data_IF_882390067678
#
_entry.id   IF_882390067678
#
_cell.length_a   1.000
_cell.length_b   1.000
_cell.length_c   1.000
_cell.angle_alpha   90.00
_cell.angle_beta   90.00
_cell.angle_gamma   90.00
#
_symmetry.space_group_name_H-M   'P 1'
#
loop_
_entity.id
_entity.type
_entity.pdbx_description
1 polymer ?
#
# COMPACT_ATOMS: atom_id res chain seq x y z
N UNK A 1 -14.76 2.83 -72.86
CA UNK A 1 -14.63 3.90 -73.08
C UNK A 1 -15.15 4.14 -71.35
N UNK A 2 -15.09 5.29 -71.00
CA UNK A 2 -15.26 6.72 -69.87
C UNK A 2 -16.41 6.03 -68.66
N UNK A 3 -15.84 6.00 -67.47
CA UNK A 3 -15.03 7.00 -66.68
C UNK A 3 -15.15 6.40 -65.13
N UNK A 4 -14.49 5.90 -64.34
CA UNK A 4 -14.26 6.06 -62.73
C UNK A 4 -14.14 7.41 -62.02
N UNK A 5 -14.56 7.66 -60.49
CA UNK A 5 -13.49 7.98 -60.06
C UNK A 5 -13.30 7.14 -58.95
N UNK A 6 -12.30 6.28 -58.54
CA UNK A 6 -11.16 6.71 -57.88
C UNK A 6 -11.56 6.89 -56.60
N UNK A 7 -10.89 5.87 -55.72
CA UNK A 7 -10.76 6.04 -53.95
C UNK A 7 -9.43 6.66 -53.50
N UNK A 8 -9.40 7.46 -52.58
CA UNK A 8 -8.53 7.89 -51.49
C UNK A 8 -8.91 7.59 -50.17
N UNK A 9 -8.22 6.72 -49.07
CA UNK A 9 -7.49 6.32 -48.52
C UNK A 9 -6.60 7.26 -47.75
N UNK A 10 -6.40 6.75 -46.64
CA UNK A 10 -5.68 6.00 -45.77
C UNK A 10 -6.57 5.77 -44.12
N UNK A 11 -7.11 4.86 -43.70
CA UNK A 11 -6.80 4.43 -42.32
C UNK A 11 -5.83 3.62 -41.97
N UNK A 12 -4.54 3.44 -41.14
CA UNK A 12 -3.16 2.84 -40.61
C UNK A 12 -3.73 2.07 -39.23
N UNK A 13 -4.22 1.25 -39.38
CA UNK A 13 -4.66 0.05 -38.08
C UNK A 13 -3.23 -0.49 -37.84
N UNK A 14 -2.35 -0.51 -37.25
CA UNK A 14 -1.57 -1.70 -36.65
C UNK A 14 -1.80 -3.06 -35.73
N UNK A 15 -1.92 -3.95 -36.22
CA UNK A 15 -2.45 -5.20 -35.72
C UNK A 15 -0.87 -6.41 -35.80
N UNK A 16 -0.20 -6.72 -34.05
CA UNK A 16 0.84 -7.19 -34.59
C UNK A 16 0.53 -8.96 -34.46
N UNK A 17 1.18 -9.54 -35.40
CA UNK A 17 1.32 -10.93 -35.13
C UNK A 17 0.62 -11.89 -33.99
N UNK A 18 -0.18 -12.94 -34.01
CA UNK A 18 -0.87 -14.18 -34.17
C UNK A 18 -1.75 -14.24 -33.54
N UNK A 19 -3.00 -14.75 -34.47
CA UNK A 19 -4.08 -15.48 -34.42
C UNK A 19 -4.72 -15.45 -35.84
N UNK A 20 -5.44 -16.24 -36.18
CA UNK A 20 -5.94 -17.29 -37.32
C UNK A 20 -7.59 -16.29 -37.01
N UNK A 21 -7.93 -16.13 -38.81
CA UNK A 21 -9.11 -14.80 -38.84
C UNK A 21 -10.08 -15.40 -38.77
N UNK A 22 -10.53 -15.95 -37.82
CA UNK A 22 -12.17 -16.42 -37.67
C UNK A 22 -13.42 -15.56 -35.87
N UNK A 23 -11.78 -15.15 -35.51
CA UNK A 23 -12.78 -14.04 -34.15
C UNK A 23 -12.56 -12.67 -34.41
N UNK A 24 -12.77 -11.96 -34.72
CA UNK A 24 -13.18 -10.49 -35.04
C UNK A 24 -14.67 -10.19 -35.21
N UNK A 25 -15.34 -9.93 -33.64
CA UNK A 25 -16.55 -9.47 -33.40
C UNK A 25 -16.54 -8.04 -33.27
N UNK A 26 -17.04 -7.26 -34.29
CA UNK A 26 -17.06 -5.76 -34.54
C UNK A 26 -18.10 -5.20 -33.05
N UNK A 27 -17.40 -4.70 -32.22
CA UNK A 27 -17.99 -3.75 -31.09
C UNK A 27 -18.63 -2.62 -32.04
N UNK A 28 -19.83 -2.87 -32.33
CA UNK A 28 -20.70 -1.61 -32.44
C UNK A 28 -21.07 -0.97 -31.42
N UNK A 29 -20.80 0.68 -30.87
CA UNK A 29 -21.02 1.55 -30.26
C UNK A 29 -22.84 1.56 -30.69
N UNK A 30 -23.70 1.04 -30.08
CA UNK A 30 -24.87 1.75 -30.38
C UNK A 30 -25.12 3.10 -29.45
N UNK A 31 -25.44 4.25 -29.97
CA UNK A 31 -26.14 5.30 -29.49
C UNK A 31 -27.52 5.27 -29.78
N UNK A 32 -27.92 5.23 -28.88
CA UNK A 32 -29.70 5.01 -29.11
C UNK A 32 -30.63 5.93 -29.71
N UNK A 33 -30.71 5.92 -30.88
CA UNK A 33 -31.59 7.46 -31.51
C UNK A 33 -32.49 7.73 -31.05
N UNK A 34 -33.35 8.64 -31.16
CA UNK A 34 -34.28 9.39 -30.34
C UNK A 34 -36.02 8.88 -30.82
N UNK A 35 -36.03 8.30 -31.65
CA UNK A 35 -37.08 7.05 -31.34
C UNK A 35 -37.37 5.77 -30.41
N UNK A 36 -36.50 5.33 -30.00
CA UNK A 36 -36.74 4.36 -29.46
C UNK A 36 -36.82 5.07 -27.63
N UNK A 37 -36.99 6.41 -27.27
CA UNK A 37 -36.60 6.68 -25.81
C UNK A 37 -38.47 7.11 -25.68
N UNK A 38 -39.14 7.43 -27.12
CA UNK A 38 -40.86 7.38 -26.66
C UNK A 38 -41.51 6.27 -27.00
N UNK A 39 -40.95 5.13 -26.86
CA UNK A 39 -41.75 3.66 -26.67
C UNK A 39 -41.71 3.13 -25.02
N UNK A 40 -40.52 3.91 -24.08
CA UNK A 40 -40.36 3.33 -22.82
C UNK A 40 -41.25 4.02 -21.59
N UNK A 41 -41.65 5.31 -22.32
CA UNK A 41 -42.48 6.36 -20.96
C UNK A 41 -43.73 5.64 -21.45
N UNK A 42 -44.03 4.79 -22.36
CA UNK A 42 -45.96 4.77 -22.01
C UNK A 42 -45.79 3.35 -21.10
N UNK A 43 -45.12 2.65 -20.74
CA UNK A 43 -45.01 1.22 -19.63
C UNK A 43 -44.97 1.70 -18.43
N UNK A 44 -44.79 2.71 -17.54
CA UNK A 44 -44.28 3.28 -16.62
C UNK A 44 -44.37 4.04 -15.46
N UNK A 45 -45.66 4.96 -15.96
CA UNK A 45 -46.40 6.37 -15.16
C UNK A 45 -46.01 7.34 -14.66
N UNK A 46 -44.72 7.65 -15.05
CA UNK A 46 -44.01 8.73 -14.58
C UNK A 46 -44.26 10.03 -14.69
N UNK A 47 -44.93 10.65 -13.73
CA UNK A 47 -45.48 12.22 -14.17
C UNK A 47 -43.86 12.81 -14.09
N UNK A 48 -43.16 13.74 -14.73
CA UNK A 48 -42.32 14.74 -14.99
C UNK A 48 -41.09 14.32 -15.27
N UNK A 49 -41.05 14.74 -16.89
CA UNK A 49 -39.40 14.69 -17.42
C UNK A 49 -40.08 15.93 -18.42
N UNK A 50 -39.50 17.11 -18.19
CA UNK A 50 -39.55 18.56 -18.26
C UNK A 50 -38.04 19.92 -18.94
N UNK A 51 -38.22 20.01 -19.79
CA UNK A 51 -37.12 20.91 -20.48
C UNK A 51 -35.84 21.01 -20.33
N UNK A 52 -35.31 21.23 -21.36
CA UNK A 52 -34.34 21.99 -22.27
C UNK A 52 -33.80 21.83 -23.38
N UNK A 53 -34.28 22.30 -24.85
CA UNK A 53 -33.84 22.58 -25.90
C UNK A 53 -32.65 23.86 -26.20
N UNK A 54 -31.56 22.90 -26.59
CA UNK A 54 -30.55 23.89 -27.27
C UNK A 54 -30.66 25.36 -27.94
N UNK A 55 -30.73 26.45 -27.56
CA UNK A 55 -30.69 27.49 -28.57
C UNK A 55 -29.40 27.93 -29.31
N UNK A 56 -29.14 27.55 -30.22
CA UNK A 56 -27.91 28.51 -31.53
C UNK A 56 -28.94 29.72 -31.76
N UNK A 57 -28.22 31.05 -32.27
CA UNK A 57 -26.99 31.28 -33.33
C UNK A 57 -26.16 32.70 -33.53
N UNK A 58 -25.87 32.27 -34.20
CA UNK A 58 -25.02 33.46 -35.10
C UNK A 58 -23.80 34.06 -34.62
N UNK A 59 -22.67 34.04 -35.75
CA UNK A 59 -21.67 34.68 -35.89
C UNK A 59 -21.79 36.45 -36.01
N UNK A 60 -20.46 36.93 -35.97
CA UNK A 60 -20.66 38.03 -36.12
C UNK A 60 -18.93 38.57 -36.58
N UNK A 61 -18.55 39.64 -37.32
CA UNK A 61 -17.73 39.37 -39.21
C UNK A 61 -16.70 40.08 -37.71
N UNK A 62 -15.51 39.86 -38.69
CA UNK A 62 -14.21 40.72 -39.22
C UNK A 62 -14.15 41.93 -38.88
N UNK A 63 -13.15 42.52 -37.99
CA UNK A 63 -12.52 44.24 -38.05
C UNK A 63 -11.22 44.01 -38.42
N UNK A 64 -10.05 44.73 -38.62
CA UNK A 64 -8.83 44.46 -39.07
C UNK A 64 -7.87 45.70 -38.37
N UNK A 65 -6.79 45.58 -37.81
CA UNK A 65 -5.87 46.07 -37.83
C UNK A 65 -5.72 47.99 -37.36
N UNK A 66 -4.89 48.15 -36.31
CA UNK A 66 -4.11 49.32 -36.83
C UNK A 66 -2.87 48.90 -35.98
N UNK A 67 -1.52 49.93 -36.46
CA UNK A 67 -0.09 49.74 -36.03
C UNK A 67 0.08 50.66 -35.28
N UNK A 68 1.26 50.57 -34.60
CA UNK A 68 1.99 51.71 -34.01
C UNK A 68 3.29 50.85 -33.25
N UNK A 69 4.17 51.71 -34.26
CA UNK A 69 5.68 51.06 -34.07
C UNK A 69 6.41 51.96 -32.41
N UNK A 70 7.70 51.16 -32.16
CA UNK A 70 8.16 51.41 -30.65
C UNK A 70 9.65 50.64 -30.05
N UNK A 71 10.66 51.22 -31.16
CA UNK A 71 11.92 50.71 -30.50
C UNK A 71 12.30 49.70 -29.68
N UNK A 72 13.40 48.76 -29.76
CA UNK A 72 13.97 47.10 -29.23
C UNK A 72 15.11 48.07 -28.11
N UNK A 73 14.67 47.72 -27.11
CA UNK A 73 16.17 47.05 -25.51
C UNK A 73 15.85 45.77 -25.47
N UNK A 74 17.60 45.28 -25.59
CA UNK A 74 18.06 44.39 -25.14
C UNK A 74 18.40 44.53 -23.56
N UNK A 75 18.05 42.83 -22.93
CA UNK A 75 19.47 42.68 -22.31
C UNK A 75 19.53 41.52 -22.38
N UNK A 76 20.81 41.03 -22.00
CA UNK A 76 21.64 39.68 -21.97
C UNK A 76 21.11 39.59 -20.25
N UNK A 77 20.85 39.02 -19.80
CA UNK A 77 21.65 38.52 -18.34
C UNK A 77 20.97 37.48 -18.54
N UNK A 78 21.53 36.09 -17.59
CA UNK A 78 21.54 34.63 -17.12
C UNK A 78 20.58 34.70 -16.13
N UNK A 79 19.58 33.91 -15.85
CA UNK A 79 18.39 33.27 -15.18
C UNK A 79 18.71 32.18 -14.71
N UNK A 80 18.97 31.66 -13.45
CA UNK A 80 18.54 30.21 -12.45
C UNK A 80 16.97 30.29 -12.83
N UNK A 81 16.58 29.23 -12.82
CA UNK A 81 14.77 29.22 -13.01
C UNK A 81 14.20 29.47 -11.59
N UNK A 82 13.20 30.38 -11.92
CA UNK A 82 12.40 31.28 -10.84
C UNK A 82 11.44 30.53 -10.08
N UNK A 83 11.86 30.11 -8.87
CA UNK A 83 10.55 29.34 -7.76
C UNK A 83 9.52 30.71 -7.39
N UNK A 84 9.46 31.58 -7.76
CA UNK A 84 8.66 32.96 -7.58
C UNK A 84 7.85 33.04 -8.54
N UNK A 85 7.63 32.16 -9.82
CA UNK A 85 6.25 33.23 -10.70
C UNK A 85 5.32 32.58 -10.10
N UNK A 86 5.15 31.22 -9.48
CA UNK A 86 3.87 30.12 -8.95
C UNK A 86 3.12 30.88 -8.29
N UNK A 87 3.67 31.57 -7.30
CA UNK A 87 3.46 32.22 -5.65
C UNK A 87 2.54 33.93 -6.60
N UNK A 88 2.89 34.11 -7.77
CA UNK A 88 2.47 35.75 -8.43
C UNK A 88 0.84 35.40 -8.79
N UNK A 89 0.59 34.30 -9.98
CA UNK A 89 -0.67 33.67 -10.56
C UNK A 89 -1.63 33.82 -8.82
N UNK A 90 -1.14 32.63 -8.11
CA UNK A 90 -2.06 32.77 -7.48
C UNK A 90 -2.82 33.49 -6.93
N UNK A 91 -2.01 34.22 -6.64
CA UNK A 91 -2.54 35.70 -6.01
C UNK A 91 -3.34 36.49 -7.20
N UNK A 92 -3.29 36.28 -8.30
CA UNK A 92 -4.36 36.67 -9.02
C UNK A 92 -5.90 35.97 -9.12
N UNK A 93 -5.81 34.60 -8.86
CA UNK A 93 -7.15 33.98 -8.75
C UNK A 93 -7.53 34.15 -7.09
N UNK A 94 -6.79 34.14 -6.27
CA UNK A 94 -7.29 34.48 -4.95
C UNK A 94 -6.82 35.60 -4.08
N UNK A 95 -7.87 36.49 -3.58
CA UNK A 95 -7.20 37.01 -2.48
C UNK A 95 -7.31 37.19 -1.59
N UNK A 96 -5.84 37.26 -0.71
CA UNK A 96 -5.84 36.82 1.06
C UNK A 96 -6.29 38.03 1.26
N UNK A 97 -6.94 37.37 2.29
CA UNK A 97 -7.60 38.03 3.75
C UNK A 97 -6.70 38.57 4.70
N UNK A 98 -6.46 40.05 4.95
CA UNK A 98 -5.79 40.18 6.35
C UNK A 98 -6.26 39.64 7.40
N UNK A 99 -4.94 38.70 8.03
CA UNK A 99 -4.72 37.84 8.69
C UNK A 99 -4.90 36.35 8.55
N UNK A 100 -4.54 35.72 7.64
CA UNK A 100 -4.47 34.03 7.48
C UNK A 100 -3.06 34.00 7.27
N UNK A 101 -2.27 33.89 8.30
CA UNK A 101 -1.36 33.57 8.48
C UNK A 101 -1.26 31.82 9.53
N UNK A 102 -1.18 31.20 8.70
CA UNK A 102 -1.13 29.87 9.52
C UNK A 102 -0.45 29.86 10.71
N UNK A 103 -1.13 29.23 11.92
CA UNK A 103 -0.32 29.27 12.83
C UNK A 103 0.79 28.15 13.14
N UNK A 104 2.10 28.91 13.29
CA UNK A 104 3.19 28.04 13.20
C UNK A 104 3.26 26.90 13.58
N UNK A 105 2.65 26.98 14.51
CA UNK A 105 2.89 26.11 15.75
C UNK A 105 1.95 24.28 15.46
N UNK A 106 1.35 24.01 14.50
CA UNK A 106 0.69 23.02 14.09
C UNK A 106 1.33 22.17 12.60
N UNK A 107 2.04 21.24 12.81
CA UNK A 107 2.47 20.44 11.73
C UNK A 107 0.72 19.84 11.24
N UNK A 108 0.10 20.42 10.32
CA UNK A 108 -1.45 20.44 9.78
C UNK A 108 -1.39 18.84 8.90
N UNK A 109 0.05 18.06 8.72
CA UNK A 109 0.04 16.77 7.85
C UNK A 109 1.00 15.75 8.50
N UNK A 110 0.45 14.58 8.13
CA UNK A 110 1.19 13.25 8.21
C UNK A 110 1.91 13.46 6.48
N UNK A 111 2.94 12.76 7.39
CA UNK A 111 4.33 12.67 5.98
C UNK A 111 4.56 11.48 6.41
N UNK A 112 4.79 10.65 5.23
CA UNK A 112 5.04 9.21 4.92
C UNK A 112 5.67 8.83 3.92
N UNK A 113 6.98 8.25 4.83
CA UNK A 113 8.33 7.26 3.93
C UNK A 113 8.15 6.18 3.39
N UNK A 114 8.05 5.97 2.33
CA UNK A 114 7.97 4.30 1.42
C UNK A 114 9.35 3.94 0.73
N UNK A 115 10.49 3.33 1.47
CA UNK A 115 11.44 2.87 1.18
C UNK A 115 11.89 1.44 0.19
N UNK A 116 12.14 1.92 -1.27
CA UNK A 116 11.98 1.02 -2.01
C UNK A 116 10.97 1.11 -3.13
N UNK A 117 10.57 1.08 -4.30
CA UNK A 117 9.80 1.11 -5.11
C UNK A 117 9.60 0.05 -6.21
N UNK A 118 9.96 -1.13 -5.54
CA UNK A 118 9.71 -2.27 -6.31
C UNK A 118 7.54 -2.13 -6.06
N UNK A 119 7.07 -3.37 -6.49
CA UNK A 119 6.25 -4.10 -6.47
C UNK A 119 5.32 -3.91 -5.12
N UNK A 120 6.14 -4.04 -4.25
CA UNK A 120 5.44 -3.75 -2.69
C UNK A 120 4.93 -2.40 -2.29
N UNK A 121 6.34 -1.76 -2.53
CA UNK A 121 6.42 -0.47 -1.71
C UNK A 121 5.73 0.25 -3.39
N UNK A 122 5.34 -0.06 -4.09
CA UNK A 122 4.43 1.33 -4.76
C UNK A 122 2.93 0.13 -4.79
N UNK A 123 2.57 -0.80 -4.43
CA UNK A 123 1.25 -1.18 -4.07
C UNK A 123 0.95 -0.64 -2.37
N UNK A 124 1.93 -0.46 -1.56
CA UNK A 124 1.66 0.62 -0.54
C UNK A 124 1.81 1.92 -0.63
N UNK A 125 2.25 2.45 -1.61
CA UNK A 125 2.37 3.77 -1.46
C UNK A 125 0.43 4.26 -2.59
N UNK A 126 0.52 3.30 -3.45
CA UNK A 126 -1.09 3.70 -4.25
C UNK A 126 -1.86 3.30 -3.08
N UNK A 127 -1.61 2.33 -1.94
CA UNK A 127 -2.66 2.20 -1.18
C UNK A 127 -3.16 3.40 -0.32
N UNK A 128 -1.94 3.73 0.32
CA UNK A 128 -1.60 5.28 1.46
C UNK A 128 -2.34 6.41 0.51
N UNK A 129 -2.28 6.36 -0.76
CA UNK A 129 -2.94 7.63 -1.60
C UNK A 129 -4.44 7.41 -1.62
N UNK A 130 -4.87 6.15 -1.94
CA UNK A 130 -5.80 6.25 -2.12
C UNK A 130 -6.74 5.94 -0.95
N UNK A 131 -6.51 5.81 -0.06
CA UNK A 131 -7.05 5.97 1.57
C UNK A 131 -7.10 7.41 2.11
N UNK A 132 -6.20 7.72 1.44
CA UNK A 132 -6.15 9.03 1.86
C UNK A 132 -5.40 9.37 3.25
N UNK A 133 -4.42 8.57 3.52
CA UNK A 133 -3.33 8.50 4.67
C UNK A 133 -2.63 9.58 4.66
N UNK A 134 -1.77 10.29 3.73
CA UNK A 134 -1.04 11.25 3.93
C UNK A 134 -1.00 12.71 3.34
N UNK A 135 -0.73 13.62 3.65
CA UNK A 135 -0.74 15.03 2.95
C UNK A 135 0.64 14.90 2.26
N UNK A 136 1.45 14.21 2.78
CA UNK A 136 3.05 14.49 1.91
C UNK A 136 3.66 12.68 1.92
N UNK A 137 3.99 12.74 1.05
CA UNK A 137 4.53 10.93 0.15
C UNK A 137 5.81 11.05 -0.14
N UNK A 138 7.00 10.76 0.33
CA UNK A 138 8.03 10.27 0.26
C UNK A 138 8.58 9.47 -0.63
N UNK A 139 9.43 8.98 -1.60
CA UNK A 139 9.86 7.64 -2.03
C UNK A 139 11.42 7.83 -1.98
N UNK A 140 12.15 6.37 -1.71
CA UNK A 140 13.60 6.38 -1.74
C UNK A 140 13.74 5.52 -2.40
N UNK A 141 14.52 4.91 -3.53
CA UNK A 141 15.09 3.84 -4.03
C UNK A 141 16.66 4.43 -4.63
N UNK A 142 17.75 3.43 -4.91
CA UNK A 142 18.78 3.61 -5.50
C UNK A 142 18.64 3.67 -7.09
N UNK A 143 17.68 3.13 -7.67
CA UNK A 143 17.68 3.53 -8.91
C UNK A 143 16.73 4.79 -9.47
N UNK A 144 17.30 5.75 -9.81
CA UNK A 144 17.00 7.19 -9.96
C UNK A 144 15.86 6.92 -10.95
N UNK A 145 16.28 6.64 -12.17
CA UNK A 145 15.12 6.82 -13.38
C UNK A 145 13.77 6.38 -12.90
N UNK A 146 13.82 4.70 -12.41
CA UNK A 146 12.66 4.00 -11.84
C UNK A 146 12.14 5.02 -10.71
N UNK A 147 12.53 5.92 -10.09
CA UNK A 147 12.23 6.13 -8.54
C UNK A 147 11.29 7.58 -9.22
N UNK A 148 12.22 8.38 -10.88
CA UNK A 148 11.58 9.55 -11.06
C UNK A 148 10.09 9.20 -11.97
N UNK A 149 10.51 7.96 -12.56
CA UNK A 149 9.07 7.29 -13.63
C UNK A 149 7.77 7.12 -12.31
N UNK A 150 8.16 6.50 -11.43
CA UNK A 150 7.07 6.03 -10.23
C UNK A 150 6.43 7.16 -9.47
N UNK A 151 7.29 8.47 -9.29
CA UNK A 151 6.50 9.51 -8.74
C UNK A 151 5.34 10.27 -9.98
N UNK A 152 6.58 10.46 -11.23
CA UNK A 152 5.51 11.24 -12.45
C UNK A 152 4.63 10.28 -12.39
N UNK A 153 4.47 8.98 -12.46
CA UNK A 153 3.26 8.18 -12.65
C UNK A 153 2.11 8.32 -11.78
N UNK A 154 2.20 8.59 -10.66
CA UNK A 154 1.43 8.99 -9.53
C UNK A 154 1.32 10.20 -9.34
N UNK A 155 1.92 11.14 -9.93
CA UNK A 155 1.70 12.92 -9.73
C UNK A 155 0.36 13.04 -10.69
N UNK A 156 0.42 11.67 -12.36
CA UNK A 156 -0.28 12.27 -13.01
C UNK A 156 -1.93 11.77 -13.08
N UNK A 157 -1.84 11.24 -11.69
CA UNK A 157 -2.98 10.50 -10.64
C UNK A 157 -3.72 11.07 -10.06
N UNK A 158 -3.18 12.83 -9.82
CA UNK A 158 -3.58 13.70 -9.22
C UNK A 158 -4.63 14.42 -8.51
N UNK A 159 -5.48 14.32 -10.03
CA UNK A 159 -6.37 15.12 -10.42
C UNK A 159 -7.75 13.48 -9.99
N UNK A 160 -7.16 12.53 -9.16
CA UNK A 160 -8.08 11.53 -8.84
C UNK A 160 -8.02 11.28 -7.75
N UNK A 161 -7.16 12.20 -6.77
CA UNK A 161 -6.67 11.46 -5.47
C UNK A 161 -6.66 12.69 -4.51
N UNK A 162 -6.71 12.30 -3.30
CA UNK A 162 -6.68 13.54 -2.41
C UNK A 162 -5.47 14.25 -2.61
N UNK A 163 -5.39 16.08 -2.37
CA UNK A 163 -4.50 16.99 -2.72
C UNK A 163 -2.62 16.11 -1.43
N UNK A 164 -2.00 15.61 -2.21
CA UNK A 164 -0.73 14.77 -1.65
C UNK A 164 0.12 15.49 -2.38
N UNK A 165 1.36 15.95 -1.37
CA UNK A 165 2.81 16.13 -1.80
C UNK A 165 3.38 14.73 -2.19
N UNK A 166 3.61 15.25 -3.54
CA UNK A 166 4.16 13.44 -4.05
C UNK A 166 5.87 13.44 -4.05
N UNK A 167 6.82 13.87 -3.22
CA UNK A 167 8.50 13.63 -3.09
C UNK A 167 9.20 12.72 -3.55
N UNK A 168 10.05 12.24 -4.45
CA UNK A 168 11.12 11.45 -4.69
C UNK A 168 12.66 11.67 -4.34
N UNK A 169 12.99 11.47 -3.92
CA UNK A 169 15.14 11.30 -4.27
C UNK A 169 16.04 10.18 -4.03
N UNK A 170 16.81 9.72 -3.91
CA UNK A 170 17.51 8.90 -4.16
C UNK A 170 18.51 9.34 -2.42
N UNK A 171 18.55 10.60 -2.39
CA UNK A 171 18.80 11.04 -1.02
C UNK A 171 18.07 11.42 -0.13
N UNK A 172 18.32 10.56 0.94
CA UNK A 172 17.10 10.53 2.29
C UNK A 172 17.12 11.64 2.79
N UNK A 173 17.31 12.87 2.46
CA UNK A 173 17.04 14.45 2.95
C UNK A 173 15.19 14.44 2.61
N UNK A 174 15.28 13.73 1.26
CA UNK A 174 13.55 14.03 1.23
C UNK A 174 12.65 13.76 2.33
N UNK A 175 13.54 12.24 2.98
CA UNK A 175 12.46 11.91 3.84
C UNK A 175 12.17 12.45 5.53
N UNK A 176 12.91 13.80 5.60
CA UNK A 176 12.97 14.75 6.84
C UNK A 176 11.53 14.84 7.07
N UNK A 177 11.12 14.51 8.73
CA UNK A 177 10.14 14.71 9.29
C UNK A 177 9.29 13.27 9.25
N UNK A 178 9.39 13.00 8.63
CA UNK A 178 8.46 11.75 8.28
C UNK A 178 7.91 11.14 9.43
N UNK A 179 6.46 10.99 9.64
CA UNK A 179 6.16 10.13 10.94
C UNK A 179 6.40 8.76 11.27
N UNK A 180 6.00 8.00 9.97
CA UNK A 180 6.19 6.64 9.59
C UNK A 180 7.11 6.65 8.67
N UNK A 181 7.98 5.77 8.48
CA UNK A 181 8.77 5.21 7.60
C UNK A 181 8.96 3.56 7.03
N UNK A 182 8.26 3.35 5.96
CA UNK A 182 7.90 2.15 5.62
C UNK A 182 9.20 1.85 4.79
N UNK A 183 9.68 0.36 5.14
CA UNK A 183 10.70 -0.06 4.55
C UNK A 183 10.65 -1.43 4.37
N UNK A 184 10.17 -1.48 1.90
CA UNK A 184 10.18 -2.18 1.14
C UNK A 184 11.79 -2.93 0.94
N UNK A 185 11.90 -1.99 0.95
CA UNK A 185 14.09 -2.32 0.14
C UNK A 185 14.66 -3.69 0.68
N UNK A 186 14.69 -4.43 -0.16
CA UNK A 186 15.30 -6.14 0.46
C UNK A 186 16.09 -6.62 -0.76
N UNK A 187 17.12 -7.24 -0.29
CA UNK A 187 17.09 -8.74 -1.92
C UNK A 187 16.26 -9.39 -1.90
N UNK A 188 16.24 -9.53 -3.32
CA UNK A 188 15.29 -10.84 -3.66
C UNK A 188 16.41 -12.29 -3.20
N UNK A 189 15.26 -13.64 -2.79
CA UNK A 189 16.05 -14.59 -2.74
C UNK A 189 16.34 -15.27 -3.77
N UNK A 190 17.98 -15.46 -4.22
CA UNK A 190 18.60 -15.71 -5.67
C UNK A 190 18.48 -17.68 -5.63
N UNK A 191 17.90 -18.06 -6.21
CA UNK A 191 17.88 -19.50 -6.88
C UNK A 191 18.76 -20.52 -6.02
N UNK A 192 19.11 -21.24 -5.65
CA UNK A 192 19.84 -21.85 -4.81
C UNK A 192 20.30 -21.01 -3.30
N UNK A 193 20.09 -20.08 -3.14
CA UNK A 193 20.87 -18.90 -2.16
C UNK A 193 20.20 -19.50 -0.65
N UNK A 194 21.13 -19.69 0.64
CA UNK A 194 20.58 -20.10 1.57
C UNK A 194 20.01 -18.96 2.57
N UNK A 195 18.88 -19.22 3.02
CA UNK A 195 18.21 -18.55 4.04
C UNK A 195 18.85 -16.99 4.98
N UNK A 196 20.17 -17.51 5.24
CA UNK A 196 21.55 -16.65 6.11
C UNK A 196 21.80 -15.56 4.92
N UNK A 197 22.41 -16.49 3.94
CA UNK A 197 23.23 -15.44 3.20
C UNK A 197 22.04 -14.33 2.61
N UNK A 198 20.78 -14.31 2.47
CA UNK A 198 19.76 -13.63 2.03
C UNK A 198 19.57 -12.80 2.96
N UNK A 199 19.61 -13.19 4.60
CA UNK A 199 19.56 -11.78 5.65
C UNK A 199 20.99 -11.25 5.61
N UNK A 200 21.86 -11.49 5.49
CA UNK A 200 23.33 -11.23 5.27
C UNK A 200 23.09 -9.93 4.49
N UNK A 201 22.97 -10.15 3.19
CA UNK A 201 22.60 -9.07 2.42
C UNK A 201 21.71 -7.63 2.76
N UNK A 202 20.66 -8.26 3.63
CA UNK A 202 19.88 -7.73 3.92
C UNK A 202 19.72 -6.79 4.84
N UNK A 203 20.90 -7.52 5.77
CA UNK A 203 21.59 -6.60 6.53
C UNK A 203 22.59 -5.62 6.40
N UNK A 204 23.36 -5.68 4.78
CA UNK A 204 24.12 -4.42 4.65
C UNK A 204 23.25 -3.70 4.22
N UNK A 205 22.00 -3.76 3.67
CA UNK A 205 20.94 -3.16 3.15
C UNK A 205 20.37 -2.40 4.37
N UNK A 206 20.34 -2.83 5.33
CA UNK A 206 19.52 -1.88 6.45
C UNK A 206 20.71 -1.39 7.06
N UNK A 207 21.89 -1.17 7.20
CA UNK A 207 22.99 -0.92 7.75
C UNK A 207 22.92 0.56 6.77
N UNK A 208 22.68 0.78 5.43
CA UNK A 208 22.71 1.74 4.68
C UNK A 208 21.21 2.64 4.78
N UNK A 209 20.23 2.05 4.82
CA UNK A 209 19.45 2.68 4.90
C UNK A 209 18.23 3.40 6.19
N UNK A 210 18.49 2.24 7.32
CA UNK A 210 18.16 2.85 8.46
C UNK A 210 18.74 3.87 9.60
N UNK A 211 19.93 4.23 9.52
CA UNK A 211 20.66 5.26 9.89
C UNK A 211 20.17 6.78 9.46
N UNK A 212 19.74 6.30 8.02
CA UNK A 212 19.42 7.54 7.41
C UNK A 212 18.40 7.98 7.56
N UNK A 213 16.92 7.17 7.16
CA UNK A 213 16.21 7.34 8.35
C UNK A 213 15.64 8.05 9.60
N UNK A 214 16.38 7.38 10.58
CA UNK A 214 16.60 8.35 11.84
C UNK A 214 17.25 9.03 12.03
N UNK A 215 18.27 9.83 11.28
CA UNK A 215 19.12 10.96 11.25
C UNK A 215 18.12 12.23 10.88
N UNK A 216 17.31 11.69 9.37
CA UNK A 216 16.58 12.72 9.14
C UNK A 216 14.61 12.56 10.15
N UNK A 217 14.34 12.08 10.35
CA UNK A 217 13.22 11.58 10.76
C UNK A 217 13.49 10.52 12.76
N UNK A 218 14.01 11.64 13.28
CA UNK A 218 14.07 10.72 15.02
C UNK A 218 13.21 10.33 15.45
N UNK A 219 12.01 11.19 15.39
CA UNK A 219 10.58 10.25 16.07
C UNK A 219 9.46 9.39 15.08
N UNK A 220 10.51 8.99 13.83
CA UNK A 220 9.38 8.14 13.25
C UNK A 220 9.30 6.98 14.06
N UNK A 221 8.20 6.21 13.23
CA UNK A 221 7.65 5.31 13.55
C UNK A 221 8.18 4.00 12.61
N UNK A 222 9.37 3.41 12.08
CA UNK A 222 9.59 1.99 11.49
C UNK A 222 8.67 1.08 11.30
N UNK A 223 7.91 0.69 9.75
CA UNK A 223 7.67 -0.25 9.82
C UNK A 223 8.08 -1.19 8.65
N UNK A 224 8.75 -2.16 9.20
CA UNK A 224 9.00 -3.27 8.22
C UNK A 224 8.81 -3.90 7.29
N UNK A 225 9.14 -3.89 5.91
CA UNK A 225 8.16 -5.50 5.31
C UNK A 225 9.19 -6.06 4.49
N UNK A 226 10.37 -5.54 4.78
CA UNK A 226 11.17 -6.57 3.88
C UNK A 226 11.36 -7.71 3.91
N UNK A 227 11.69 -9.09 3.67
CA UNK A 227 11.59 -10.49 4.14
C UNK A 227 13.02 -10.79 4.48
N UNK A 228 13.49 -11.87 5.58
CA UNK A 228 12.61 -12.18 6.54
C UNK A 228 12.01 -10.99 7.48
N UNK A 229 10.88 -10.96 7.68
CA UNK A 229 10.03 -9.46 8.10
C UNK A 229 11.01 -9.55 10.17
N UNK A 230 10.66 -10.86 10.75
CA UNK A 230 10.62 -10.50 11.97
C UNK A 230 12.14 -10.55 12.08
N UNK A 231 13.62 -11.10 11.30
CA UNK A 231 15.02 -10.68 12.11
C UNK A 231 15.29 -9.41 11.73
N UNK A 232 14.68 -8.67 10.74
CA UNK A 232 14.70 -7.58 10.09
C UNK A 232 14.32 -6.21 10.91
N UNK A 233 13.43 -6.61 11.20
CA UNK A 233 12.93 -5.63 12.47
C UNK A 233 13.71 -5.59 13.57
N UNK A 234 14.38 -6.70 14.33
CA UNK A 234 15.27 -6.54 15.27
C UNK A 234 16.41 -5.78 14.46
N UNK A 235 16.93 -6.07 13.60
CA UNK A 235 18.00 -5.14 12.78
C UNK A 235 18.02 -3.78 12.85
N UNK A 236 16.64 -3.58 12.36
CA UNK A 236 15.92 -2.16 11.95
C UNK A 236 15.60 -1.28 13.84
N UNK A 237 15.21 -1.94 14.42
CA UNK A 237 15.80 -1.64 15.83
C UNK A 237 16.84 -1.59 16.83
N UNK A 238 18.06 -2.41 16.42
CA UNK A 238 19.12 -2.11 17.03
C UNK A 238 20.06 -0.94 16.10
N UNK A 239 19.68 -1.10 14.99
CA UNK A 239 20.35 0.01 13.90
C UNK A 239 19.52 1.45 14.49
N UNK A 240 18.51 1.52 14.38
CA UNK A 240 18.00 3.04 14.94
C UNK A 240 18.07 3.54 15.98
N UNK A 241 18.41 2.90 16.67
CA UNK A 241 18.35 3.18 18.54
C UNK A 241 17.13 3.75 19.11
N UNK A 242 15.99 3.97 17.89
CA UNK A 242 14.83 3.53 18.21
C UNK A 242 14.64 2.45 19.81
N UNK A 243 13.02 3.55 20.43
CA UNK A 243 12.43 2.54 21.24
C UNK A 243 11.42 1.29 20.65
N UNK A 244 11.92 0.43 21.19
CA UNK A 244 10.89 -0.83 20.64
C UNK A 244 9.62 -0.60 20.34
N UNK A 245 8.78 0.01 20.65
CA UNK A 245 7.91 0.51 20.42
C UNK A 245 7.17 1.35 19.06
N UNK A 246 8.57 1.65 18.74
CA UNK A 246 8.63 2.53 17.50
C UNK A 246 9.30 1.86 16.16
N UNK A 247 9.02 0.26 16.50
CA UNK A 247 9.85 -0.44 15.34
C UNK A 247 8.65 -1.46 15.08
N UNK A 248 8.16 -1.97 14.09
CA UNK A 248 6.99 -2.85 14.05
C UNK A 248 7.79 -3.61 12.85
N UNK A 249 7.37 -4.83 12.50
CA UNK A 249 7.61 -5.41 10.91
C UNK A 249 5.83 -5.79 10.74
N UNK A 250 5.98 -5.81 9.37
CA UNK A 250 4.37 -6.42 8.80
C UNK A 250 4.00 -7.49 9.80
N UNK A 251 4.75 -8.79 9.98
CA UNK A 251 4.62 -9.65 10.30
C UNK A 251 3.34 -10.44 9.67
N UNK A 252 2.79 -11.27 10.78
CA UNK A 252 1.70 -12.25 10.28
C UNK A 252 0.35 -11.47 9.56
N UNK A 253 0.41 -9.95 9.79
CA UNK A 253 -0.99 -9.56 9.49
C UNK A 253 -1.80 -9.76 8.28
N UNK A 254 -0.74 -10.06 7.51
CA UNK A 254 -0.96 -10.78 6.46
C UNK A 254 -1.95 -12.42 6.35
N UNK A 255 -1.01 -13.19 6.59
CA UNK A 255 -1.49 -14.51 7.24
C UNK A 255 -2.89 -14.47 7.76
N UNK A 256 -2.97 -13.44 9.08
CA UNK A 256 -4.10 -13.59 9.42
C UNK A 256 -5.37 -12.93 8.55
N UNK A 257 -4.95 -12.32 7.39
CA UNK A 257 -5.91 -11.75 6.91
C UNK A 257 -6.61 -13.57 5.57
N UNK A 258 -5.39 -13.74 5.55
CA UNK A 258 -5.70 -14.98 4.44
C UNK A 258 -6.65 -16.28 5.31
N UNK A 259 -5.94 -16.28 6.58
CA UNK A 259 -6.42 -17.20 7.11
C UNK A 259 -8.05 -16.94 8.06
N UNK A 260 -8.47 -15.66 8.22
CA UNK A 260 -9.81 -15.23 7.78
C UNK A 260 -10.78 -15.24 6.93
N UNK A 261 -9.74 -14.92 5.85
CA UNK A 261 -10.79 -15.57 3.91
C UNK A 261 -10.95 -16.89 3.81
N UNK A 262 -10.02 -17.54 4.45
CA UNK A 262 -10.19 -19.15 4.33
C UNK A 262 -11.47 -19.85 5.06
N UNK A 263 -11.59 -19.34 6.17
CA UNK A 263 -12.66 -19.40 7.16
C UNK A 263 -13.85 -18.84 7.10
N UNK A 264 -13.74 -17.46 5.89
CA UNK A 264 -14.92 -17.16 6.18
C UNK A 264 -15.86 -17.77 4.55
N UNK A 265 -15.28 -18.52 3.30
CA UNK A 265 -14.81 -19.20 2.50
C UNK A 265 -15.35 -20.50 3.15
N UNK A 266 -15.20 -21.16 4.38
CA UNK A 266 -15.51 -22.08 4.43
C UNK A 266 -16.48 -21.98 4.93
N UNK A 267 -17.12 -21.27 5.54
CA UNK A 267 -18.72 -20.89 6.80
C UNK A 267 -19.56 -19.75 6.03
N UNK A 268 -19.20 -19.76 4.73
CA UNK A 268 -20.25 -18.94 3.88
C UNK A 268 -20.36 -17.27 4.53
N UNK A 269 -19.32 -16.56 5.42
CA UNK A 269 -19.44 -15.19 5.44
C UNK A 269 -18.92 -14.36 5.56
N UNK A 270 -18.87 -13.16 5.70
CA UNK A 270 -17.76 -11.90 5.60
C UNK A 270 -16.21 -12.52 6.46
N UNK A 271 -15.45 -12.00 5.47
CA UNK A 271 -14.17 -12.01 6.26
C UNK A 271 -13.61 -11.14 7.61
N UNK A 272 -14.67 -10.13 7.48
CA UNK A 272 -14.74 -9.09 8.66
C UNK A 272 -15.19 -9.37 9.82
N UNK A 273 -16.31 -10.34 9.49
CA UNK A 273 -17.11 -11.09 10.95
C UNK A 273 -16.36 -12.02 11.48
N UNK A 274 -15.06 -12.52 11.04
CA UNK A 274 -14.26 -13.77 11.71
C UNK A 274 -13.02 -12.99 12.36
N UNK A 275 -12.75 -13.11 13.59
CA UNK A 275 -11.89 -13.04 14.47
C UNK A 275 -11.13 -14.30 14.47
N UNK A 276 -9.38 -14.14 13.97
CA UNK A 276 -8.94 -15.27 13.65
C UNK A 276 -7.28 -15.18 13.59
N UNK A 277 -6.40 -14.98 14.30
CA UNK A 277 -5.20 -15.03 14.17
C UNK A 277 -4.39 -16.04 14.29
N UNK A 278 -3.16 -15.30 13.09
CA UNK A 278 -1.98 -15.98 13.30
C UNK A 278 -0.72 -15.21 13.87
N UNK A 279 0.31 -16.31 14.67
CA UNK A 279 1.06 -15.40 15.32
C UNK A 279 2.76 -16.34 15.07
N UNK A 280 3.65 -15.36 15.76
CA UNK A 280 4.87 -16.14 15.80
C UNK A 280 5.29 -15.69 14.08
N UNK A 281 6.80 -16.51 14.22
CA UNK A 281 7.22 -16.13 12.55
C UNK A 281 6.04 -16.04 11.66
N UNK A 282 6.32 -15.00 10.68
CA UNK A 282 6.28 -14.67 9.09
C UNK A 282 6.77 -16.14 8.72
N UNK A 283 6.04 -16.90 8.24
CA UNK A 283 6.55 -17.83 7.31
C UNK A 283 6.18 -19.40 7.75
N UNK A 284 7.03 -20.46 8.43
CA UNK A 284 6.87 -21.72 7.74
C UNK A 284 6.53 -22.25 9.44
N UNK A 285 7.48 -21.59 10.53
CA UNK A 285 6.78 -22.00 12.06
C UNK A 285 6.04 -20.68 12.60
N UNK A 286 4.75 -20.38 11.57
CA UNK A 286 3.91 -19.41 12.14
C UNK A 286 2.87 -20.41 12.91
N UNK A 287 2.01 -19.88 13.70
CA UNK A 287 1.24 -20.70 14.79
C UNK A 287 -0.57 -20.37 14.62
N UNK A 288 -1.31 -20.73 14.30
CA UNK A 288 -2.89 -20.58 14.32
C UNK A 288 -3.08 -20.68 15.03
N UNK A 289 -4.01 -19.81 15.94
CA UNK A 289 -4.74 -19.34 16.88
C UNK A 289 -5.94 -20.18 17.10
N UNK A 290 -6.01 -21.83 17.13
CA UNK A 290 -7.20 -22.16 17.16
C UNK A 290 -8.65 -21.89 18.06
N UNK A 291 -7.97 -21.92 19.13
CA UNK A 291 -8.43 -21.84 20.33
C UNK A 291 -9.44 -20.11 20.79
N UNK A 292 -9.07 -19.65 19.93
CA UNK A 292 -9.62 -17.89 19.54
C UNK A 292 -10.07 -17.56 18.69
N UNK A 293 -10.33 -18.77 17.95
CA UNK A 293 -11.27 -18.13 16.70
C UNK A 293 -12.87 -18.20 17.17
N UNK A 294 -13.37 -16.78 16.52
CA UNK A 294 -14.50 -16.52 16.56
C UNK A 294 -15.17 -15.75 15.76
N UNK A 295 -16.47 -16.46 15.37
CA UNK A 295 -17.08 -15.84 14.49
C UNK A 295 -18.62 -15.25 14.25
N UNK A 296 -18.73 -13.54 14.09
CA UNK A 296 -19.86 -12.87 14.88
C UNK A 296 -19.93 -13.00 16.89
N UNK A 297 -18.91 -13.19 17.00
CA UNK A 297 -18.32 -13.26 18.20
C UNK A 297 -19.01 -14.90 18.92
N UNK A 298 -19.14 -15.90 18.19
CA UNK A 298 -18.93 -16.66 18.27
C UNK A 298 -18.00 -18.28 18.23
N UNK A 299 -17.49 -18.54 19.53
CA UNK A 299 -16.13 -18.99 19.80
C UNK A 299 -16.50 -20.79 18.48
N UNK A 300 -16.01 -20.41 17.59
CA UNK A 300 -15.79 -21.71 16.53
C UNK A 300 -15.80 -23.08 17.52
N UNK A 301 -14.65 -23.43 17.69
CA UNK A 301 -14.52 -24.51 18.12
C UNK A 301 -14.78 -25.03 19.65
N UNK A 302 -15.20 -23.90 20.31
CA UNK A 302 -15.95 -24.69 21.58
C UNK A 302 -17.56 -24.97 21.41
N UNK A 303 -18.44 -24.27 20.45
CA UNK A 303 -19.39 -24.54 19.70
C UNK A 303 -19.72 -25.73 19.11
N UNK A 304 -18.78 -26.21 18.57
CA UNK A 304 -18.25 -27.28 17.86
C UNK A 304 -18.47 -28.79 18.70
N UNK A 305 -17.77 -28.70 19.90
CA UNK A 305 -17.49 -29.39 21.14
C UNK A 305 -18.60 -29.59 22.05
N UNK A 306 -19.01 -28.53 21.96
CA UNK A 306 -20.55 -28.24 23.02
C UNK A 306 -21.34 -28.92 22.40
N UNK A 307 -21.57 -28.92 21.18
CA UNK A 307 -22.73 -29.55 20.39
C UNK A 307 -22.35 -31.14 19.96
N UNK A 308 -21.14 -31.56 20.19
CA UNK A 308 -20.57 -32.49 19.75
C UNK A 308 -20.07 -32.89 18.35
N UNK A 309 -20.62 -31.81 17.64
CA UNK A 309 -19.79 -31.84 16.03
C UNK A 309 -18.65 -31.93 15.88
N UNK A 310 -18.22 -33.46 15.52
CA UNK A 310 -17.04 -33.71 14.88
C UNK A 310 -15.80 -32.94 14.10
N UNK A 311 -14.99 -32.44 14.32
CA UNK A 311 -14.59 -31.66 13.16
C UNK A 311 -12.87 -32.35 13.32
N UNK A 312 -12.33 -32.47 11.74
CA UNK A 312 -11.05 -33.42 11.77
C UNK A 312 -9.91 -32.38 12.12
N UNK A 313 -8.54 -33.09 12.82
CA UNK A 313 -7.62 -31.66 13.08
C UNK A 313 -6.76 -31.55 11.59
N UNK A 314 -6.81 -32.51 11.01
CA UNK A 314 -6.68 -32.43 9.74
C UNK A 314 -7.06 -31.74 8.82
N UNK A 315 -8.58 -31.44 8.88
CA UNK A 315 -9.08 -29.75 8.27
C UNK A 315 -8.32 -29.22 8.41
N UNK A 316 -8.17 -28.34 9.80
CA UNK A 316 -8.03 -27.11 10.53
C UNK A 316 -6.59 -26.95 10.08
N UNK A 317 -5.16 -27.92 10.41
CA UNK A 317 -4.20 -28.26 9.35
C UNK A 317 -4.18 -27.97 8.11
N UNK A 318 -4.78 -28.50 7.35
CA UNK A 318 -5.27 -28.24 5.97
C UNK A 318 -5.38 -26.56 5.46
N UNK A 319 -6.28 -26.09 6.22
CA UNK A 319 -6.89 -24.82 6.42
C UNK A 319 -5.28 -23.95 6.67
N UNK A 320 -4.46 -24.49 7.88
CA UNK A 320 -3.52 -23.54 8.24
C UNK A 320 -2.03 -23.64 7.18
N UNK A 321 -2.19 -25.07 6.43
CA UNK A 321 -1.02 -25.13 5.64
C UNK A 321 -1.06 -24.33 4.21
N UNK A 322 -2.52 -24.23 3.81
CA UNK A 322 -3.20 -23.31 2.54
C UNK A 322 -3.16 -22.18 2.75
N UNK A 323 -2.65 -21.12 4.48
CA UNK A 323 -2.21 -19.96 4.27
C UNK A 323 -1.00 -19.75 4.12
N UNK A 324 0.29 -21.18 4.50
CA UNK A 324 1.56 -21.14 4.31
C UNK A 324 1.92 -20.83 2.75
N UNK A 325 1.09 -22.21 2.15
CA UNK A 325 1.27 -21.96 0.88
C UNK A 325 0.74 -20.86 -0.08
N UNK A 326 -0.12 -20.05 0.72
CA UNK A 326 -0.77 -18.69 -0.02
C UNK A 326 -0.15 -18.40 -1.11
N UNK A 327 1.24 -17.72 -0.30
CA UNK A 327 2.49 -17.06 -0.40
C UNK A 327 3.58 -17.33 -1.50
N UNK A 328 3.76 -18.63 -1.53
CA UNK A 328 4.32 -19.49 -2.29
C UNK A 328 3.91 -19.53 -3.69
N UNK A 329 2.35 -20.14 -3.29
CA UNK A 329 1.47 -20.49 -5.27
C UNK A 329 1.60 -18.50 -6.00
N UNK A 330 0.89 -17.55 -5.01
CA UNK A 330 0.97 -16.14 -5.55
C UNK A 330 2.82 -16.65 -6.12
N UNK A 331 3.54 -16.56 -5.96
CA UNK A 331 4.63 -16.02 -6.29
C UNK A 331 5.06 -17.04 -7.29
N UNK A 332 4.90 -18.26 -7.32
CA UNK A 332 4.75 -19.49 -8.23
C UNK A 332 3.79 -18.62 -9.43
N UNK A 333 2.66 -18.00 -9.35
CA UNK A 333 2.07 -17.95 -10.42
C UNK A 333 2.37 -16.14 -11.04
N UNK A 334 2.77 -15.80 -10.48
CA UNK A 334 2.88 -13.96 -11.07
C UNK A 334 4.44 -13.77 -11.15
N UNK A 335 5.14 -14.03 -10.20
CA UNK A 335 6.64 -14.11 -9.61
C UNK A 335 6.82 -13.56 -8.44
N UNK A 336 5.71 -12.54 -7.99
CA UNK A 336 5.63 -12.11 -6.95
C UNK A 336 4.25 -11.52 -5.76
N UNK A 337 4.66 -11.32 -4.77
CA UNK A 337 3.40 -10.45 -3.89
C UNK A 337 2.97 -9.02 -3.98
N UNK A 338 2.08 -8.41 -4.25
CA UNK A 338 1.90 -6.94 -4.12
C UNK A 338 0.80 -6.44 -3.68
N UNK A 339 -0.25 -6.64 -4.06
CA UNK A 339 -1.32 -6.06 -3.62
C UNK A 339 -2.03 -6.37 -2.14
N UNK A 340 -2.11 -7.52 -1.79
CA UNK A 340 -2.51 -8.05 -0.15
C UNK A 340 -1.50 -7.71 0.65
N UNK A 341 0.07 -7.66 0.08
CA UNK A 341 0.74 -7.03 1.35
C UNK A 341 0.84 -5.38 1.10
N UNK A 342 0.51 -4.73 0.07
CA UNK A 342 0.16 -3.13 0.20
C UNK A 342 -1.24 -3.35 1.07
N UNK A 343 -2.15 -3.61 0.83
CA UNK A 343 -3.60 -3.19 1.63
C UNK A 343 -3.30 -4.06 2.95
N UNK A 344 -2.48 -4.57 3.48
CA UNK A 344 -1.94 -5.08 4.54
C UNK A 344 -0.87 -3.79 5.59
N UNK A 345 -0.23 -3.56 5.00
CA UNK A 345 0.75 -2.52 5.34
C UNK A 345 0.05 -1.13 5.61
N UNK A 346 -0.99 -1.20 4.59
CA UNK A 346 -1.87 0.34 4.30
C UNK A 346 -2.34 0.16 6.12
N UNK A 347 -2.83 -0.99 5.77
CA UNK A 347 -3.86 -1.20 7.17
C UNK A 347 -3.07 -0.89 8.37
N UNK A 348 -2.29 -1.15 8.94
CA UNK A 348 -1.26 -1.10 9.93
C UNK A 348 -0.89 0.71 9.85
N UNK A 349 -0.47 1.50 8.86
CA UNK A 349 -0.52 2.49 9.02
C UNK A 349 -1.90 3.48 9.18
N UNK A 350 -2.53 2.92 8.54
CA UNK A 350 -4.09 3.63 9.01
C UNK A 350 -4.51 3.49 10.63
N UNK A 351 -4.41 2.41 11.32
CA UNK A 351 -4.15 1.70 12.07
C UNK A 351 -3.65 3.34 13.37
N UNK A 352 -2.26 3.53 12.75
CA UNK A 352 -1.35 4.44 13.42
C UNK A 352 -1.64 5.62 13.41
N UNK A 353 -1.94 6.28 11.97
CA UNK A 353 -1.71 7.32 11.86
C UNK A 353 -3.37 7.62 11.91
N UNK A 354 -4.28 7.03 12.04
CA UNK A 354 -6.14 7.40 12.75
C UNK A 354 -5.68 7.47 14.29
N UNK A 355 -5.09 6.89 15.03
CA UNK A 355 -4.45 6.88 16.52
C UNK A 355 -5.71 5.39 16.69
N UNK A 356 -6.46 4.70 15.75
CA UNK A 356 -7.31 3.99 16.02
C UNK A 356 -7.07 2.89 16.96
N UNK A 357 -6.05 2.17 17.75
CA UNK A 357 -5.91 1.13 18.93
C UNK A 357 -6.46 0.12 18.53
N UNK A 358 -6.04 -0.29 16.83
CA UNK A 358 -6.50 -1.15 16.70
C UNK A 358 -5.82 -2.41 17.08
N UNK A 359 -6.06 -3.81 17.15
CA UNK A 359 -5.25 -4.92 17.63
C UNK A 359 -4.96 -5.44 16.03
N UNK A 360 -3.61 -5.51 15.82
CA UNK A 360 -3.06 -6.06 14.87
C UNK A 360 -1.92 -7.21 15.02
N UNK A 361 -2.08 -8.45 14.54
CA UNK A 361 -0.85 -9.35 14.28
C UNK A 361 0.79 -8.71 14.20
N UNK A 362 1.29 -8.32 14.63
CA UNK A 362 2.46 -7.59 13.81
C UNK A 362 3.94 -8.31 14.80
N UNK A 363 5.12 -7.91 13.61
CA UNK A 363 6.26 -8.30 14.46
C UNK A 363 6.24 -7.19 15.80
N UNK A 364 6.90 -7.38 16.98
CA UNK A 364 6.84 -7.10 17.85
C UNK A 364 8.24 -7.40 18.83
N UNK A 365 8.68 -7.07 20.34
CA UNK A 365 9.81 -7.33 20.89
C UNK A 365 8.76 -8.13 21.68
N UNK A 366 8.99 -9.77 21.53
CA UNK A 366 8.28 -10.40 22.16
C UNK A 366 8.65 -11.26 24.15
N UNK A 367 10.20 -10.68 24.00
CA UNK A 367 10.61 -10.70 25.72
C UNK A 367 9.65 -9.97 26.79
N UNK A 368 9.15 -11.21 27.64
CA UNK A 368 8.29 -11.16 28.68
C UNK A 368 6.70 -11.76 27.85
N UNK A 369 6.53 -11.94 27.04
CA UNK A 369 5.22 -12.83 26.69
C UNK A 369 5.69 -14.27 26.56
N UNK A 370 4.39 -14.58 27.03
CA UNK A 370 4.15 -16.08 26.69
C UNK A 370 5.22 -16.81 27.22
N UNK A 371 6.33 -16.18 28.32
CA UNK A 371 7.83 -17.60 28.49
C UNK A 371 8.77 -17.25 27.94
N UNK A 372 8.68 -15.98 26.75
CA UNK A 372 10.14 -15.98 25.92
C UNK A 372 10.78 -14.83 26.72
N UNK A 373 12.24 -14.75 26.92
CA UNK A 373 12.97 -14.32 27.21
C UNK A 373 14.27 -13.89 26.72
N UNK A 374 14.08 -13.99 25.85
CA UNK A 374 15.23 -13.50 24.26
C UNK A 374 14.84 -12.68 23.65
N UNK A 375 15.21 -11.51 23.08
CA UNK A 375 14.85 -9.93 22.70
C UNK A 375 14.85 -10.77 21.00
N UNK A 376 14.01 -11.62 21.11
CA UNK A 376 13.62 -11.75 19.93
C UNK A 376 11.99 -10.79 19.07
N UNK A 377 11.51 -10.65 17.60
CA UNK A 377 10.63 -10.00 17.15
C UNK A 377 10.08 -11.62 16.42
N UNK A 378 8.98 -11.53 16.81
CA UNK A 378 7.95 -12.08 16.38
C UNK A 378 5.91 -11.51 16.33
N UNK A 379 5.23 -12.14 15.65
CA UNK A 379 4.22 -11.33 15.19
C UNK A 379 3.40 -11.84 17.00
N UNK A 380 2.61 -10.90 17.34
CA UNK A 380 1.89 -10.63 18.41
C UNK A 380 0.61 -9.71 18.17
N UNK A 381 -0.55 -10.37 18.73
CA UNK A 381 -1.57 -9.56 18.44
C UNK A 381 -1.26 -7.51 19.28
N UNK A 382 -1.10 -6.66 18.62
CA UNK A 382 -0.55 -5.51 19.37
C UNK A 382 -1.07 -4.48 18.99
N UNK A 383 -1.60 -3.74 20.11
CA UNK A 383 -2.69 -2.61 20.20
C UNK A 383 -1.58 -1.38 19.38
N UNK A 384 -2.31 -1.24 18.34
CA UNK A 384 -1.53 0.44 17.36
C UNK A 384 -2.13 1.68 17.51
N UNK A 385 -1.06 2.75 17.59
CA UNK A 385 -1.77 4.15 18.03
C UNK A 385 -0.58 5.05 17.38
N UNK A 386 -1.02 6.11 17.61
CA UNK A 386 0.46 7.07 17.33
C UNK A 386 1.82 7.01 17.76
N UNK A 387 1.67 6.30 19.21
CA UNK A 387 3.18 5.83 19.75
C UNK A 387 3.44 4.60 19.09
N UNK A 388 3.41 4.16 18.14
CA UNK A 388 3.78 2.69 17.34
C UNK A 388 2.55 1.43 18.24
N UNK A 389 3.55 0.55 18.44
CA UNK A 389 2.54 -0.22 19.44
C UNK A 389 2.55 0.26 20.87
N UNK A 390 1.30 0.39 21.61
CA UNK A 390 1.01 1.03 22.85
C UNK A 390 0.64 -0.54 23.29
N UNK A 391 0.77 -1.60 22.88
CA UNK A 391 0.91 -2.97 23.79
C UNK A 391 0.54 -4.08 23.11
N UNK A 392 0.40 -5.42 24.11
CA UNK A 392 0.25 -6.69 23.32
C UNK A 392 -0.71 -6.89 23.96
N UNK A 393 -1.63 -7.59 23.43
CA UNK A 393 -2.73 -8.32 23.86
C UNK A 393 -2.37 -9.72 24.62
N UNK A 394 -3.32 -9.54 25.86
CA UNK A 394 -3.19 -10.84 26.50
C UNK A 394 -3.93 -12.19 25.74
N UNK A 395 -3.95 -12.77 24.89
CA UNK A 395 -4.46 -14.01 24.68
C UNK A 395 -4.06 -15.34 25.23
N UNK A 396 -5.00 -16.08 26.05
CA UNK A 396 -4.70 -17.01 26.60
C UNK A 396 -4.85 -17.86 24.99
N UNK A 397 -3.45 -18.71 25.42
CA UNK A 397 -3.39 -19.91 24.44
C UNK A 397 -3.02 -21.43 25.34
N UNK A 398 -3.57 -22.19 24.44
CA UNK A 398 -3.33 -23.64 24.63
C UNK A 398 -1.56 -24.32 24.68
N UNK A 399 -1.78 -25.06 25.52
CA UNK A 399 -0.06 -25.67 25.79
C UNK A 399 0.57 -25.49 24.49
N UNK A 400 -0.97 -26.30 23.76
CA UNK A 400 0.46 -26.38 22.12
C UNK A 400 0.68 -25.33 21.83
N UNK A 401 -0.33 -24.38 21.50
CA UNK A 401 -0.16 -22.94 20.46
C UNK A 401 1.40 -22.29 21.45
N UNK A 402 1.59 -22.39 22.77
CA UNK A 402 2.74 -21.63 23.91
C UNK A 402 3.87 -22.67 23.41
N UNK A 403 3.67 -24.32 23.00
CA UNK A 403 4.67 -25.09 23.04
C UNK A 403 4.96 -24.34 21.30
N UNK A 404 4.75 -24.00 20.48
CA UNK A 404 4.85 -23.66 18.54
C UNK A 404 5.18 -22.67 18.84
N UNK A 405 4.43 -21.65 19.39
CA UNK A 405 4.88 -20.33 19.73
C UNK A 405 6.62 -19.77 20.23
N UNK A 406 6.90 -20.65 21.56
CA UNK A 406 8.26 -20.92 21.80
C UNK A 406 9.40 -21.55 20.96
N UNK A 407 9.24 -22.16 20.07
CA UNK A 407 9.71 -23.28 19.07
C UNK A 407 9.83 -21.82 18.04
N UNK A 408 9.26 -21.38 17.28
CA UNK A 408 8.95 -20.28 16.82
C UNK A 408 9.95 -19.33 17.04
N UNK A 409 9.85 -18.62 18.16
CA UNK A 409 10.93 -17.85 19.41
C UNK A 409 12.42 -18.46 18.76
N UNK A 410 12.60 -19.80 18.97
CA UNK A 410 13.83 -20.28 19.60
C UNK A 410 14.31 -20.13 18.16
N UNK A 411 13.71 -20.58 16.85
CA UNK A 411 14.10 -20.69 15.39
C UNK A 411 14.49 -19.80 15.06
N UNK A 412 13.78 -18.36 15.42
CA UNK A 412 14.30 -16.82 14.72
C UNK A 412 15.48 -16.79 15.55
N UNK A 413 15.79 -17.03 16.95
CA UNK A 413 17.16 -16.55 17.87
C UNK A 413 17.66 -17.12 17.10
N UNK A 414 17.84 -18.52 16.96
CA UNK A 414 18.89 -18.89 16.53
C UNK A 414 20.07 -18.56 15.11
N UNK A 415 19.02 -18.11 14.42
CA UNK A 415 19.86 -17.22 13.13
C UNK A 415 19.97 -15.98 13.27
N UNK A 416 19.35 -14.65 14.55
CA UNK A 416 20.03 -13.96 15.31
C UNK A 416 21.56 -13.97 15.36
N UNK A 417 21.31 -15.45 16.15
CA UNK A 417 23.47 -15.73 16.55
C UNK A 417 23.89 -15.81 15.63
N UNK A 418 23.58 -16.59 15.00
CA UNK A 418 24.30 -17.18 13.80
C UNK A 418 24.79 -15.80 12.97
N UNK A 419 23.93 -14.97 12.67
CA UNK A 419 24.23 -13.44 12.15
C UNK A 419 25.01 -12.59 13.02
N UNK A 420 25.31 -12.78 14.15
CA UNK A 420 26.10 -11.97 15.55
C UNK A 420 25.56 -10.77 15.47
N UNK A 421 24.24 -10.54 15.36
CA UNK A 421 23.66 -9.16 15.93
C UNK A 421 23.46 -9.29 16.86
N UNK A 422 23.27 -10.41 17.93
CA UNK A 422 22.58 -10.50 19.52
C UNK A 422 23.87 -10.31 20.20
#
# INVERSE_FOLDING_TARGET
MSNMPVFTSLDNCFCSSHRSPAECIPSIRLTPSPLQTQLLCNKFNLRQCAWLKPRRPKALRTVAASSASGKPTTPETTSKPPATLAVEIADVFFKSTHSARPSSHLRTGTKITVVGVGNVGMAIAQTILTQELTTELALVDIQADKLRGEMLDLQHAAAFLPRTKIVANTDYAVTAGSDICVITAGARQRDGESRLDLVERNLHLFKSIVPQLTKYSPDTILLVVSNPVDILTYIAWKLSGLPSNRVLGSGTNLDSSRFRSLIADHLDVNAQDVQAYIIGEHGDSSVALWSSISVGGVPVLSLLEKQQIPYEKETLETIHSAVINSAYEVIRLKGYTSWAIGYSAASLVKSIVRNQKRIHPVSVLAKGFHGIEDDVFLSLPAQLGTGGVLGVANIPLTGEETQRLNMSAKAIFGVQKQLGVV
#
